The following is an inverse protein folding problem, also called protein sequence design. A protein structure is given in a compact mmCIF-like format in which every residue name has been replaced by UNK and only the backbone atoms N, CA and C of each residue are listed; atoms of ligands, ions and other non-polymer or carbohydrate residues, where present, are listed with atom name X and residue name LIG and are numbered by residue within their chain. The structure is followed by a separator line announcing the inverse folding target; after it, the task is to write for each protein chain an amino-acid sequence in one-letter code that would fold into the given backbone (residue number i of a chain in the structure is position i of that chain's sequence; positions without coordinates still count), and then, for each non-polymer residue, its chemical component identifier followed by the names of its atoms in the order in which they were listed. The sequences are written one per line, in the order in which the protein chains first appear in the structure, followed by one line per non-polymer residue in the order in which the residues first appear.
data_IF_642805193143
#
_entry.id   IF_642805193143
#
_cell.length_a   1.000
_cell.length_b   1.000
_cell.length_c   1.000
_cell.angle_alpha   90.00
_cell.angle_beta   90.00
_cell.angle_gamma   90.00
#
_symmetry.space_group_name_H-M   'P 1'
#
loop_
_entity.id
_entity.type
_entity.pdbx_description
1 polymer ?
#
# COMPACT_ATOMS: atom_id res chain seq x y z
N UNK A 1 -19.32 7.35 7.33
CA UNK A 1 -18.57 8.04 5.88
C UNK A 1 -17.71 9.65 7.02
N UNK A 2 -18.15 9.94 7.36
CA UNK A 2 -17.27 10.94 7.92
C UNK A 2 -16.28 10.50 8.93
N UNK A 3 -16.18 9.08 9.41
CA UNK A 3 -15.46 8.64 10.16
C UNK A 3 -14.15 8.14 9.31
N UNK A 4 -14.11 8.24 8.09
CA UNK A 4 -13.08 7.91 7.16
C UNK A 4 -12.17 8.63 7.12
N UNK A 5 -12.65 9.80 7.35
CA UNK A 5 -11.50 11.37 6.63
C UNK A 5 -10.94 11.06 7.76
N UNK A 6 -11.06 10.95 9.31
CA UNK A 6 -10.35 11.21 10.17
C UNK A 6 -9.32 10.12 10.12
N UNK A 7 -9.82 9.15 9.80
CA UNK A 7 -8.77 8.12 9.59
C UNK A 7 -7.16 8.27 8.76
N UNK A 8 -8.46 8.68 7.52
CA UNK A 8 -6.83 9.08 6.23
C UNK A 8 -6.10 10.46 7.16
N UNK A 9 -6.98 11.21 7.73
CA UNK A 9 -5.88 11.99 8.37
C UNK A 9 -4.88 11.47 9.39
N UNK A 10 -5.25 10.52 10.17
CA UNK A 10 -4.30 9.87 10.83
C UNK A 10 -3.30 9.02 9.97
N UNK A 11 -3.76 8.43 9.00
CA UNK A 11 -2.91 7.27 7.98
C UNK A 11 -1.64 8.46 7.48
N UNK A 12 -1.96 8.95 6.70
CA UNK A 12 -1.76 9.81 5.99
C UNK A 12 -0.10 10.55 7.02
N UNK A 13 -0.62 11.08 8.26
CA UNK A 13 0.39 11.44 9.43
C UNK A 13 0.91 10.71 9.34
N UNK A 14 0.96 9.30 9.58
CA UNK A 14 1.60 8.31 10.57
C UNK A 14 2.54 7.42 9.20
N UNK A 15 2.00 8.05 8.04
CA UNK A 15 2.38 7.20 6.55
C UNK A 15 4.21 8.44 6.70
N UNK A 16 3.96 9.67 6.93
CA UNK A 16 4.87 10.66 6.50
C UNK A 16 6.23 10.69 7.67
N UNK A 17 5.49 10.36 8.88
CA UNK A 17 6.38 10.03 10.15
C UNK A 17 7.02 8.60 9.72
N UNK A 18 6.71 7.20 8.94
CA UNK A 18 7.67 6.59 8.41
C UNK A 18 8.69 6.62 7.79
N UNK A 19 7.65 7.61 7.08
CA UNK A 19 9.38 8.33 5.39
C UNK A 19 9.65 8.77 5.77
N UNK A 20 9.73 9.66 7.05
CA UNK A 20 10.60 10.53 7.92
C UNK A 20 11.62 10.06 8.59
N UNK A 21 11.46 8.96 9.08
CA UNK A 21 11.98 8.04 9.72
C UNK A 21 13.11 6.64 8.88
N UNK A 22 12.45 6.52 7.91
CA UNK A 22 13.71 5.32 7.19
C UNK A 22 14.24 6.30 6.44
N UNK A 23 13.74 7.85 5.65
CA UNK A 23 14.29 8.15 4.48
C UNK A 23 14.68 9.30 4.50
N UNK A 24 14.18 9.87 5.59
CA UNK A 24 14.49 11.50 5.88
C UNK A 24 13.59 12.54 4.72
N UNK A 25 12.24 11.86 4.08
CA UNK A 25 11.99 13.04 4.13
C UNK A 25 10.98 13.64 4.57
N UNK A 26 10.71 14.50 4.88
CA UNK A 26 9.42 15.20 5.48
C UNK A 26 8.03 15.44 4.54
N UNK A 27 7.32 15.37 5.02
CA UNK A 27 5.39 15.32 4.38
C UNK A 27 5.42 14.90 2.71
N UNK A 28 6.30 14.03 2.40
CA UNK A 28 6.62 12.98 1.61
C UNK A 28 5.32 12.51 0.42
N UNK A 29 4.09 12.40 1.41
CA UNK A 29 2.93 11.73 0.56
C UNK A 29 2.20 13.47 0.19
N UNK A 30 2.08 12.78 -1.02
CA UNK A 30 0.68 13.62 -2.05
C UNK A 30 -0.43 12.58 -1.84
N UNK A 31 -1.38 13.53 -1.76
CA UNK A 31 -2.77 13.07 -1.92
C UNK A 31 -3.64 13.17 -2.26
N UNK A 32 -4.49 11.98 -3.13
CA UNK A 32 -5.44 12.43 -3.84
C UNK A 32 -6.50 11.45 -3.74
N UNK A 33 -7.90 12.27 -3.40
CA UNK A 33 -9.24 11.77 -3.04
C UNK A 33 -9.45 11.09 -4.27
N UNK A 34 -10.48 10.25 -4.06
CA UNK A 34 -11.49 9.57 -5.21
C UNK A 34 -12.92 8.78 -4.18
N UNK A 35 -13.65 8.37 -5.37
CA UNK A 35 -14.75 7.59 -4.57
C UNK A 35 -14.77 6.43 -3.81
N UNK A 36 -13.39 5.89 -4.18
CA UNK A 36 -12.89 3.99 -3.59
C UNK A 36 -12.04 4.80 -2.26
N UNK A 37 -11.82 6.17 -2.10
CA UNK A 37 -10.94 6.26 -0.83
C UNK A 37 -9.68 7.37 -1.49
N UNK A 38 -8.68 7.03 -0.72
CA UNK A 38 -7.59 7.74 -1.34
C UNK A 38 -6.30 7.42 -1.97
N UNK A 39 -5.69 7.70 -2.47
CA UNK A 39 -4.24 7.26 -3.57
C UNK A 39 -3.08 8.41 -2.93
N UNK A 40 -1.98 7.88 -2.62
CA UNK A 40 -0.96 8.22 -2.13
C UNK A 40 0.29 7.96 -2.88
N UNK A 41 0.94 9.11 -3.74
CA UNK A 41 2.04 8.78 -4.29
C UNK A 41 3.56 10.32 -3.39
N UNK A 42 4.09 8.93 -3.74
CA UNK A 42 5.71 9.41 -3.09
C UNK A 42 6.61 9.43 -3.79
N UNK A 43 7.35 11.32 -4.13
CA UNK A 43 8.08 11.16 -5.29
C UNK A 43 9.14 11.78 -4.74
N UNK A 44 10.31 11.91 -4.28
CA UNK A 44 11.38 11.91 -3.52
C UNK A 44 12.63 11.13 -3.75
N UNK A 45 13.48 11.79 -4.20
CA UNK A 45 15.14 11.12 -4.35
C UNK A 45 14.69 10.52 -4.84
N UNK A 46 15.20 8.90 -4.50
CA UNK A 46 15.19 7.48 -5.18
C UNK A 46 13.79 7.10 -5.33
N UNK A 47 12.55 7.41 -4.03
CA UNK A 47 11.52 7.05 -3.69
C UNK A 47 10.67 7.25 -5.34
N UNK A 48 9.83 6.13 -5.89
CA UNK A 48 8.24 6.18 -6.64
C UNK A 48 7.98 5.09 -6.04
N UNK A 49 6.81 5.73 -5.26
CA UNK A 49 5.54 4.74 -4.94
C UNK A 49 4.46 5.55 -4.79
N UNK A 50 3.67 4.64 -5.76
CA UNK A 50 2.43 4.45 -5.51
C UNK A 50 1.21 3.92 -5.21
N UNK A 51 0.49 4.41 -4.01
CA UNK A 51 -0.64 3.24 -3.21
C UNK A 51 -1.65 3.45 -3.01
N UNK A 52 -3.35 2.88 -3.75
CA UNK A 52 -4.27 2.88 -3.51
C UNK A 52 -4.73 2.47 -2.02
N UNK A 53 -5.38 3.00 -1.58
CA UNK A 53 -6.12 2.97 0.03
C UNK A 53 -7.40 2.94 0.14
N UNK A 54 -8.03 1.72 -0.76
CA UNK A 54 -10.07 1.64 -0.68
C UNK A 54 -10.40 0.76 -0.40
N UNK A 55 -11.29 1.44 0.74
CA UNK A 55 -12.29 1.51 0.96
C UNK A 55 -13.40 0.48 0.12
N UNK A 56 -13.75 0.52 -1.03
CA UNK A 56 -14.57 0.40 -1.72
C UNK A 56 -13.78 -0.57 -3.25
N UNK A 57 -13.65 -1.70 -3.66
CA UNK A 57 -13.47 -2.25 -4.71
C UNK A 57 -13.78 -1.79 -6.18
N UNK A 58 -15.10 -2.00 -5.51
CA UNK A 58 -16.61 -2.97 -6.25
C UNK A 58 -16.15 -3.70 -7.44
N UNK A 59 -15.43 -4.48 -7.10
CA UNK A 59 -14.77 -5.75 -8.25
C UNK A 59 -13.69 -5.30 -9.21
N UNK A 60 -13.59 -4.32 -8.77
CA UNK A 60 -11.90 -3.65 -9.80
C UNK A 60 -10.77 -4.67 -9.35
N UNK A 61 -10.30 -5.11 -10.48
CA UNK A 61 -9.02 -5.81 -10.32
C UNK A 61 -8.93 -7.22 -9.73
N UNK A 62 -10.40 -7.71 -9.25
CA UNK A 62 -10.68 -8.40 -8.56
C UNK A 62 -10.50 -8.23 -6.03
N UNK A 63 -9.94 -6.91 -6.82
CA UNK A 63 -9.14 -6.37 -5.30
C UNK A 63 -10.53 -6.49 -4.24
N UNK A 64 -10.36 -7.28 -3.11
CA UNK A 64 -11.05 -7.31 -2.32
C UNK A 64 -11.71 -5.98 -1.49
N UNK A 65 -12.48 -5.50 -0.83
CA UNK A 65 -12.50 -4.31 0.10
C UNK A 65 -11.83 -3.56 1.08
N UNK A 66 -11.83 -2.53 1.47
CA UNK A 66 -10.53 -2.87 2.97
C UNK A 66 -9.10 -3.12 2.21
N UNK A 67 -8.70 -2.52 1.07
CA UNK A 67 -7.54 -3.34 0.17
C UNK A 67 -6.73 -1.69 0.01
N UNK A 68 -5.42 -2.31 0.81
CA UNK A 68 -3.78 -1.18 0.49
C UNK A 68 -3.33 -1.93 -1.18
N UNK A 69 -3.42 -0.97 -2.21
CA UNK A 69 -2.57 -1.86 -3.40
C UNK A 69 -1.75 -1.12 -3.71
N UNK A 70 -0.98 -1.55 -3.76
CA UNK A 70 0.68 -0.72 -3.88
C UNK A 70 0.71 -0.94 -5.76
N UNK A 71 0.60 -0.03 -6.60
CA UNK A 71 0.29 -0.04 -7.93
C UNK A 71 1.69 -0.03 -8.30
N UNK A 72 2.44 0.44 -7.66
CA UNK A 72 4.20 0.97 -8.03
C UNK A 72 4.88 1.20 -6.74
N UNK A 73 6.01 0.45 -6.65
CA UNK A 73 7.25 0.74 -5.58
C UNK A 73 8.50 0.57 -5.70
N UNK A 74 8.91 1.36 -5.96
CA UNK A 74 10.46 1.97 -6.46
C UNK A 74 11.20 2.44 -5.57
N UNK A 75 12.15 1.60 -4.82
CA UNK A 75 13.22 1.96 -3.56
C UNK A 75 14.67 2.34 -4.04
N UNK A 76 14.81 2.03 -5.72
CA UNK A 76 15.79 2.29 -6.19
C UNK A 76 17.05 1.45 -5.54
N UNK A 77 17.50 0.82 -4.31
CA UNK A 77 18.34 0.12 -3.39
C UNK A 77 17.40 -0.95 -2.58
N UNK A 78 18.02 -1.69 -2.23
CA UNK A 78 17.44 -2.19 -1.21
C UNK A 78 16.06 -3.01 -1.34
N UNK A 79 15.44 -3.01 -2.54
CA UNK A 79 14.11 -3.38 -3.04
C UNK A 79 13.00 -4.01 -2.04
N UNK A 80 13.83 -5.77 -2.08
CA UNK A 80 13.17 -6.39 -1.51
C UNK A 80 13.09 -6.00 0.00
N UNK A 81 13.98 -5.29 0.71
CA UNK A 81 14.17 -5.21 2.32
C UNK A 81 13.17 -3.95 2.70
N UNK A 82 13.22 -2.85 1.54
CA UNK A 82 12.48 -1.71 1.90
C UNK A 82 10.63 -2.23 1.60
N UNK A 83 10.67 -3.30 0.69
CA UNK A 83 8.94 -3.61 0.26
C UNK A 83 9.06 -4.16 1.56
N UNK A 84 9.40 -4.95 1.85
CA UNK A 84 9.26 -5.87 3.31
C UNK A 84 8.95 -4.78 4.35
N UNK A 85 9.69 -3.83 4.46
CA UNK A 85 9.64 -3.08 6.01
C UNK A 85 7.68 -2.27 5.50
N UNK A 86 7.71 -1.89 4.36
CA UNK A 86 6.98 -0.78 4.27
C UNK A 86 5.68 -2.22 3.93
N UNK A 87 5.85 -3.41 4.09
CA UNK A 87 4.54 -4.13 4.06
C UNK A 87 4.55 -4.35 5.92
N UNK A 88 5.60 -4.52 6.50
CA UNK A 88 5.44 -4.43 7.91
C UNK A 88 4.94 -3.75 8.33
N UNK A 89 5.18 -1.91 7.98
CA UNK A 89 4.58 -0.82 8.57
C UNK A 89 2.51 -0.94 8.70
N UNK A 90 2.50 -1.35 7.05
CA UNK A 90 1.08 -1.32 6.99
C UNK A 90 0.37 -3.20 7.85
N UNK A 91 0.89 -3.83 8.01
CA UNK A 91 0.63 -4.82 8.54
C UNK A 91 0.20 -4.33 10.35
N UNK A 92 1.19 -3.83 10.91
CA UNK A 92 1.50 -3.32 12.22
C UNK A 92 0.25 -2.38 12.12
N UNK A 93 -0.07 -1.50 11.45
CA UNK A 93 -1.20 -0.43 11.45
C UNK A 93 -2.45 -0.91 11.27
N UNK A 94 -2.82 -2.19 10.42
CA UNK A 94 -4.29 -2.42 9.69
C UNK A 94 -5.32 -2.10 11.25
N UNK A 95 -5.42 -2.56 11.98
CA UNK A 95 -6.54 -2.59 12.88
C UNK A 95 -6.72 -1.07 13.51
N UNK A 96 -6.14 -0.22 13.38
CA UNK A 96 -6.05 1.26 13.41
C UNK A 96 -7.08 1.80 12.12
N UNK A 97 -6.67 1.24 11.12
CA UNK A 97 -7.34 1.87 9.48
C UNK A 97 -8.31 1.36 9.06
N UNK A 98 -8.57 0.15 9.32
CA UNK A 98 -9.33 -0.99 9.13
C UNK A 98 -9.17 -1.60 8.02
N UNK A 99 -8.01 -1.37 7.28
CA UNK A 99 -7.57 -2.36 5.97
C UNK A 99 -7.21 -3.34 6.63
N UNK A 100 -8.12 -4.46 5.31
CA UNK A 100 -7.41 -5.86 5.68
C UNK A 100 -6.49 -7.00 4.89
N UNK A 101 -6.31 -5.94 3.51
CA UNK A 101 -5.71 -6.72 2.71
C UNK A 101 -4.59 -5.79 1.89
N UNK A 102 -3.29 -6.40 1.65
CA UNK A 102 -2.37 -6.28 1.03
C UNK A 102 -2.59 -6.58 -0.80
N UNK A 103 -2.22 -5.83 -1.20
CA UNK A 103 -2.49 -6.21 -2.90
C UNK A 103 -1.43 -5.48 -3.63
N UNK A 104 -1.48 -5.98 -4.98
CA UNK A 104 -0.62 -5.04 -5.93
C UNK A 104 -0.98 -5.51 -7.73
N UNK A 105 -0.73 -4.41 -8.30
CA UNK A 105 -0.60 -4.53 -9.77
C UNK A 105 0.42 -4.52 -10.07
N UNK A 106 1.57 -4.64 -9.63
CA UNK A 106 3.05 -3.95 -9.87
C UNK A 106 3.28 -5.20 -10.22
N UNK A 107 4.27 -4.69 -11.72
CA UNK A 107 4.99 -5.46 -12.56
C UNK A 107 5.70 -6.51 -12.11
N UNK A 108 6.29 -5.78 -11.04
CA UNK A 108 7.33 -6.93 -9.76
C UNK A 108 7.22 -7.42 -9.16
N UNK A 109 5.76 -8.40 -9.37
CA UNK A 109 5.08 -9.09 -8.82
C UNK A 109 6.23 -10.24 -7.94
N UNK A 110 7.58 -10.48 -8.04
CA UNK A 110 8.09 -11.50 -7.46
C UNK A 110 8.55 -11.32 -5.97
N UNK A 111 8.51 -9.65 -5.51
CA UNK A 111 8.65 -9.48 -4.25
C UNK A 111 7.62 -9.58 -3.86
N UNK A 112 6.78 -9.52 -4.27
CA UNK A 112 4.98 -9.14 -3.44
C UNK A 112 5.04 -11.05 -3.14
N UNK A 113 5.47 -11.88 -4.33
CA UNK A 113 5.04 -12.89 -3.68
C UNK A 113 5.99 -13.74 -2.58
N UNK A 114 7.52 -13.20 -1.87
CA UNK A 114 7.99 -13.55 -1.17
C UNK A 114 7.16 -13.06 0.14
N UNK A 115 6.27 -12.04 0.23
CA UNK A 115 5.19 -11.82 1.03
C UNK A 115 4.67 -12.76 1.53
N UNK A 116 4.38 -13.39 0.17
CA UNK A 116 2.97 -14.39 0.36
C UNK A 116 1.72 -14.19 -0.15
N UNK A 117 2.21 -13.57 -1.01
CA UNK A 117 0.65 -12.28 -1.75
C UNK A 117 0.19 -13.58 -3.15
N UNK A 118 -1.45 -14.03 -3.33
CA UNK A 118 -1.40 -15.07 -4.30
C UNK A 118 -2.02 -14.30 -5.21
N UNK A 119 -2.08 -15.12 -6.58
CA UNK A 119 -2.90 -13.88 -7.79
C UNK A 119 -4.30 -14.41 -7.39
N UNK A 120 -4.84 -13.04 -7.72
CA UNK A 120 -6.50 -12.92 -7.48
C UNK A 120 -7.07 -12.70 -8.53
N UNK A 121 -6.20 -12.19 -9.92
CA UNK A 121 -6.76 -11.84 -11.03
C UNK A 121 -5.43 -12.66 -12.18
N UNK A 122 -5.79 -13.35 -12.98
CA UNK A 122 -4.31 -13.37 -14.13
C UNK A 122 -4.86 -12.84 -15.11
N UNK A 123 -3.98 -12.63 -16.19
CA UNK A 123 -3.72 -11.99 -17.49
C UNK A 123 -2.54 -11.04 -17.64
N UNK A 124 -3.05 -10.29 -18.57
CA UNK A 124 -1.65 -9.82 -19.03
C UNK A 124 -0.82 -9.11 -17.76
N UNK A 125 -1.74 -8.40 -17.34
CA UNK A 125 -0.94 -7.81 -15.70
C UNK A 125 -1.43 -8.65 -14.54
N UNK A 126 -1.21 -9.73 -14.29
CA UNK A 126 -1.76 -10.18 -12.78
C UNK A 126 -1.93 -9.37 -11.67
N UNK A 127 -2.87 -9.69 -10.76
CA UNK A 127 -2.75 -8.97 -9.39
C UNK A 127 -3.06 -9.89 -8.60
N UNK A 128 -1.98 -9.23 -7.34
CA UNK A 128 -2.18 -10.18 -6.38
C UNK A 128 -2.70 -9.73 -5.01
N UNK A 129 -3.46 -10.42 -3.91
CA UNK A 129 -3.58 -10.01 -2.82
C UNK A 129 -3.05 -11.52 -1.67
N UNK A 130 -3.35 -10.57 -0.50
CA UNK A 130 -3.08 -11.50 0.90
C UNK A 130 -3.79 -10.50 1.96
N UNK A 131 -4.08 -11.12 2.74
CA UNK A 131 -4.92 -10.65 4.08
C UNK A 131 -3.85 -9.74 5.26
N UNK A 132 -3.73 -8.95 5.46
CA UNK A 132 -2.58 -8.36 6.17
C UNK A 132 -1.95 -8.95 7.33
N UNK A 133 -2.86 -9.80 8.07
CA UNK A 133 -2.65 -10.82 9.06
C UNK A 133 -1.68 -11.62 8.90
N UNK A 134 -1.51 -12.21 7.60
CA UNK A 134 -1.17 -13.60 6.57
C UNK A 134 0.77 -12.99 6.36
N UNK A 135 0.76 -11.73 5.73
CA UNK A 135 1.84 -11.36 5.06
C UNK A 135 3.17 -12.18 6.15
N UNK A 136 4.25 -12.39 5.33
CA UNK A 136 5.46 -13.00 5.68
C UNK A 136 6.39 -12.44 6.04
N UNK A 137 6.14 -11.15 6.57
CA UNK A 137 6.86 -10.50 7.46
C UNK A 137 7.00 -10.35 8.81
#
# INVERSE_FOLDING_TARGET
MYLYKANYNDLISDFNLYLCERYGYRNACSVMWNENGICISIHRGSLDIYIRFWEYSCGRGNFPDWSIIIVRSNFKENQEENLKDLARFFKEYKPRYGYKYLCTEDDDYKYYQTLGLKCIMDGFCPNYALALKDLNV
#
